data_IF_061713033446
#
_entry.id   IF_061713033446
#
_cell.length_a   1.000
_cell.length_b   1.000
_cell.length_c   1.000
_cell.angle_alpha   90.00
_cell.angle_beta   90.00
_cell.angle_gamma   90.00
#
_symmetry.space_group_name_H-M   'P 1'
#
loop_
_entity.id
_entity.type
_entity.pdbx_description
1 polymer ?
#
# COMPACT_ATOMS: atom_id res chain seq x y z
N UNK A 1 -13.91 -28.03 -45.12
CA UNK A 1 -13.63 -28.57 -43.67
C UNK A 1 -12.32 -27.61 -43.07
N UNK A 2 -12.72 -26.20 -42.77
CA UNK A 2 -11.67 -25.92 -42.10
C UNK A 2 -11.68 -25.66 -40.46
N UNK A 3 -10.19 -25.93 -40.39
CA UNK A 3 -9.95 -26.31 -38.82
C UNK A 3 -9.85 -24.66 -38.06
N UNK A 4 -10.11 -24.61 -37.62
CA UNK A 4 -10.10 -23.08 -36.68
C UNK A 4 -8.66 -23.54 -35.70
N UNK A 5 -7.78 -22.93 -36.33
CA UNK A 5 -6.26 -23.18 -35.16
C UNK A 5 -7.66 -22.07 -33.74
N UNK A 6 -6.90 -22.44 -32.47
CA UNK A 6 -7.06 -22.07 -31.13
C UNK A 6 -6.15 -20.56 -31.03
N UNK A 7 -6.78 -19.39 -30.68
CA UNK A 7 -6.50 -18.29 -31.10
C UNK A 7 -5.58 -18.26 -29.19
N UNK A 8 -3.99 -17.61 -29.66
CA UNK A 8 -3.13 -17.64 -28.83
C UNK A 8 -3.35 -16.72 -27.86
N UNK A 9 -2.64 -17.38 -26.37
CA UNK A 9 -2.84 -16.44 -25.00
C UNK A 9 -2.39 -15.18 -24.92
N UNK A 10 -3.19 -14.26 -24.43
CA UNK A 10 -2.92 -13.18 -24.48
C UNK A 10 -1.67 -13.16 -22.93
N UNK A 11 -0.60 -13.29 -23.30
CA UNK A 11 0.33 -12.98 -22.16
C UNK A 11 0.31 -11.89 -21.66
N UNK A 12 0.15 -11.31 -20.41
CA UNK A 12 -0.01 -10.34 -19.49
C UNK A 12 1.64 -9.56 -19.94
N UNK A 13 1.42 -8.49 -20.89
CA UNK A 13 2.63 -8.02 -20.71
C UNK A 13 2.91 -7.02 -19.95
N UNK A 14 3.68 -7.49 -18.59
CA UNK A 14 3.65 -5.99 -17.71
C UNK A 14 4.28 -5.05 -18.18
N UNK A 15 3.63 -3.87 -17.65
CA UNK A 15 3.76 -2.75 -18.60
C UNK A 15 5.43 -2.16 -18.72
N UNK A 16 6.22 -1.79 -19.56
CA UNK A 16 7.40 -1.31 -20.01
C UNK A 16 7.54 -0.42 -18.57
N UNK A 17 8.57 -0.29 -17.91
CA UNK A 17 9.08 1.36 -17.03
C UNK A 17 10.07 2.04 -18.65
N UNK A 18 9.26 3.19 -18.59
CA UNK A 18 9.98 3.66 -19.46
C UNK A 18 11.41 4.67 -18.92
N UNK A 19 12.66 4.67 -19.43
CA UNK A 19 13.60 5.75 -19.10
C UNK A 19 12.86 6.83 -19.05
N UNK A 20 13.79 7.67 -17.87
CA UNK A 20 15.03 7.46 -16.91
C UNK A 20 14.72 6.39 -15.59
N UNK A 21 12.77 6.12 -15.49
CA UNK A 21 12.58 5.45 -14.26
C UNK A 21 12.83 4.25 -14.59
N UNK A 22 13.36 3.38 -13.21
CA UNK A 22 13.55 2.29 -12.96
C UNK A 22 12.73 1.59 -11.89
N UNK A 23 12.26 0.45 -11.82
CA UNK A 23 11.35 -0.06 -10.96
C UNK A 23 12.42 -1.36 -10.07
N UNK A 24 12.40 -1.77 -9.19
CA UNK A 24 13.15 -2.31 -8.14
C UNK A 24 12.46 -2.97 -7.12
N UNK A 25 12.73 -3.98 -6.70
CA UNK A 25 12.32 -4.44 -5.12
C UNK A 25 13.29 -3.15 -4.09
N UNK A 26 12.47 -2.95 -2.98
CA UNK A 26 13.83 -2.15 -1.72
C UNK A 26 14.75 -2.95 -1.29
N UNK A 27 15.81 -1.89 -0.96
CA UNK A 27 16.94 -2.55 -0.59
C UNK A 27 17.17 -1.73 0.63
N UNK A 28 18.55 -2.16 1.42
CA UNK A 28 18.64 -1.72 2.69
C UNK A 28 19.56 -0.48 2.13
N UNK A 29 18.70 0.88 3.43
CA UNK A 29 19.24 2.26 2.44
C UNK A 29 18.10 3.20 2.21
N UNK A 30 17.02 2.65 1.73
CA UNK A 30 15.74 3.33 0.95
C UNK A 30 15.16 3.70 2.02
N UNK A 31 15.06 3.53 3.15
CA UNK A 31 14.19 4.16 4.00
C UNK A 31 13.83 5.72 4.11
N UNK A 32 15.41 6.43 4.03
CA UNK A 32 15.22 7.67 3.54
C UNK A 32 14.27 8.60 2.46
N UNK A 33 14.73 7.63 1.86
CA UNK A 33 13.94 8.01 0.18
C UNK A 33 12.75 7.79 -0.13
N UNK A 34 12.47 6.87 0.55
CA UNK A 34 11.40 6.70 0.83
C UNK A 34 10.01 7.12 1.59
N UNK A 35 10.63 7.88 3.05
CA UNK A 35 10.20 8.28 3.70
C UNK A 35 10.08 10.18 3.11
N UNK A 36 11.04 10.57 2.36
CA UNK A 36 11.07 11.71 1.91
C UNK A 36 9.80 11.63 0.61
N UNK A 37 9.72 10.40 0.25
CA UNK A 37 8.16 10.66 -0.59
C UNK A 37 6.82 10.80 -0.23
N UNK A 38 6.91 9.71 1.48
CA UNK A 38 6.05 9.56 1.96
C UNK A 38 5.30 11.33 2.71
N UNK A 39 6.67 11.68 3.21
CA UNK A 39 6.33 13.30 3.39
C UNK A 39 5.74 14.47 2.28
N UNK A 40 6.12 13.94 1.45
CA UNK A 40 5.83 15.23 0.17
C UNK A 40 5.01 14.64 -0.51
N UNK A 41 4.20 13.70 -0.15
CA UNK A 41 2.49 13.39 -0.79
C UNK A 41 1.72 13.12 0.48
N UNK A 42 1.92 13.92 1.81
CA UNK A 42 1.30 13.71 2.46
C UNK A 42 0.49 14.32 2.98
N UNK A 43 0.14 15.34 2.47
CA UNK A 43 -1.15 16.30 2.21
C UNK A 43 -1.91 15.94 1.40
N UNK A 44 -2.91 14.81 1.61
CA UNK A 44 -3.72 14.09 0.38
C UNK A 44 -3.42 14.14 -1.13
N UNK A 45 -2.21 13.46 -1.08
CA UNK A 45 -1.57 13.46 -2.83
C UNK A 45 -0.71 14.91 -2.72
N UNK A 46 -0.59 15.93 -1.87
CA UNK A 46 0.20 17.19 -1.93
C UNK A 46 1.15 16.91 -1.26
N UNK A 47 2.18 17.97 -1.24
CA UNK A 47 3.04 17.89 -0.19
C UNK A 47 3.06 18.78 0.92
N UNK A 48 3.13 17.58 1.67
CA UNK A 48 3.07 17.56 3.25
C UNK A 48 4.39 18.38 4.23
N UNK A 49 5.56 18.54 3.40
CA UNK A 49 6.48 19.22 4.05
C UNK A 49 6.37 20.56 4.76
N UNK A 50 6.03 21.21 4.68
CA UNK A 50 5.39 22.62 5.31
C UNK A 50 4.63 22.35 6.88
N UNK A 51 4.14 21.27 6.69
CA UNK A 51 3.21 20.64 8.01
C UNK A 51 4.17 19.62 9.06
N UNK A 52 5.07 19.47 8.65
CA UNK A 52 5.57 18.08 9.20
C UNK A 52 7.25 18.37 9.70
N UNK A 53 7.47 20.04 9.57
CA UNK A 53 8.84 20.68 9.64
C UNK A 53 9.82 20.15 11.00
N UNK A 54 8.73 19.93 12.26
CA UNK A 54 9.32 19.64 13.51
C UNK A 54 9.66 18.14 13.64
N UNK A 55 9.57 17.43 12.54
CA UNK A 55 9.51 15.65 12.75
C UNK A 55 9.11 15.28 11.00
N UNK A 56 9.94 15.38 9.63
CA UNK A 56 9.86 15.33 8.62
C UNK A 56 9.50 13.81 8.71
N UNK A 57 9.99 13.09 9.78
CA UNK A 57 10.35 10.80 9.40
C UNK A 57 8.46 11.07 9.76
N UNK A 58 8.14 11.73 10.38
CA UNK A 58 6.92 11.08 11.10
C UNK A 58 5.72 10.31 10.48
N UNK A 59 5.48 11.07 9.23
CA UNK A 59 4.66 10.04 8.33
C UNK A 59 5.49 8.85 8.05
N UNK A 60 6.32 8.84 7.96
CA UNK A 60 7.40 7.58 7.24
C UNK A 60 7.05 6.10 8.22
N UNK A 61 7.44 6.83 9.36
CA UNK A 61 7.25 5.89 10.63
C UNK A 61 5.60 4.44 10.81
N UNK A 62 4.93 5.93 10.38
CA UNK A 62 3.37 4.41 10.11
C UNK A 62 3.67 3.87 9.06
N UNK A 63 3.66 5.01 7.78
CA UNK A 63 2.92 4.65 6.39
C UNK A 63 4.04 3.78 5.59
N UNK A 64 5.43 3.17 5.57
CA UNK A 64 6.36 3.20 5.09
C UNK A 64 7.29 1.91 5.93
N UNK A 65 7.98 2.54 6.86
CA UNK A 65 8.86 2.09 7.70
C UNK A 65 8.51 0.31 8.09
N UNK A 66 7.31 0.03 8.83
CA UNK A 66 7.15 -1.49 8.69
C UNK A 66 6.89 -2.30 7.58
N UNK A 67 6.32 -1.66 6.66
CA UNK A 67 6.21 -2.46 5.24
C UNK A 67 7.62 -2.69 5.11
N UNK A 68 8.58 -1.94 5.05
CA UNK A 68 10.08 -2.29 4.30
C UNK A 68 10.64 -2.77 5.38
N UNK A 69 10.44 -3.05 6.82
CA UNK A 69 10.83 -3.90 7.60
C UNK A 69 10.59 -5.11 7.81
N UNK A 70 9.36 -5.41 7.53
CA UNK A 70 8.14 -7.04 7.89
C UNK A 70 7.75 -7.73 6.19
N UNK A 71 8.34 -6.43 5.25
CA UNK A 71 7.62 -7.39 4.03
C UNK A 71 8.04 -6.66 2.55
N UNK A 72 9.41 -6.63 2.64
CA UNK A 72 10.10 -6.03 1.78
C UNK A 72 10.01 -6.21 0.37
N UNK A 73 9.93 -7.71 0.34
CA UNK A 73 9.72 -8.60 -1.00
C UNK A 73 8.47 -8.13 -1.22
N UNK A 74 7.17 -8.01 -1.27
CA UNK A 74 5.71 -6.82 -1.48
C UNK A 74 5.73 -6.05 -1.70
N UNK A 75 7.03 -4.95 -1.85
CA UNK A 75 7.45 -3.83 -2.24
C UNK A 75 8.06 -3.82 -3.34
N UNK A 76 8.09 -2.14 -4.07
CA UNK A 76 8.60 -1.87 -4.94
C UNK A 76 8.65 -0.48 -4.68
N UNK A 77 10.12 -0.07 -4.95
CA UNK A 77 10.81 1.21 -5.06
C UNK A 77 10.83 1.77 -6.60
N UNK A 78 10.56 2.94 -6.86
CA UNK A 78 10.13 3.80 -7.75
C UNK A 78 11.43 4.70 -8.02
N UNK A 79 12.89 4.52 -8.55
CA UNK A 79 13.95 6.02 -8.91
C UNK A 79 13.81 6.19 -10.45
N UNK A 80 14.37 7.19 -10.34
CA UNK A 80 14.88 7.98 -11.27
C UNK A 80 16.65 8.39 -11.37
N UNK A 81 16.77 9.50 -12.27
CA UNK A 81 18.08 10.28 -12.04
C UNK A 81 18.35 11.14 -10.88
N UNK A 82 17.10 11.54 -10.51
CA UNK A 82 17.24 12.17 -9.21
C UNK A 82 16.91 11.76 -8.00
N UNK A 83 16.88 10.06 -8.14
CA UNK A 83 16.61 9.27 -6.80
C UNK A 83 15.41 8.76 -6.79
N UNK A 84 14.73 8.13 -6.00
CA UNK A 84 13.66 7.76 -4.99
C UNK A 84 12.24 8.73 -5.40
N UNK A 85 11.91 8.42 -6.15
CA UNK A 85 10.45 9.28 -6.86
C UNK A 85 8.70 8.59 -6.48
N UNK A 86 9.55 7.41 -5.99
CA UNK A 86 8.15 6.82 -5.55
C UNK A 86 7.99 5.15 -4.84
N UNK A 87 7.13 4.76 -4.48
CA UNK A 87 7.34 3.28 -3.68
C UNK A 87 5.44 2.88 -4.25
N UNK A 88 5.61 1.15 -3.84
CA UNK A 88 4.45 0.79 -3.91
C UNK A 88 4.61 -0.49 -2.95
N UNK A 89 3.88 -0.34 -1.43
CA UNK A 89 4.07 -1.33 -0.79
C UNK A 89 2.92 -2.09 -0.01
N UNK A 90 3.02 -3.31 0.55
CA UNK A 90 2.02 -4.06 0.51
C UNK A 90 1.91 -4.77 1.66
N UNK A 91 1.49 -5.87 2.69
CA UNK A 91 1.32 -6.52 3.15
C UNK A 91 0.55 -7.81 3.08
N UNK A 92 0.60 -8.90 2.70
CA UNK A 92 -0.21 -10.10 2.45
C UNK A 92 -1.50 -10.92 2.97
N UNK A 93 -1.23 -10.04 4.86
CA UNK A 93 -2.45 -10.22 5.35
C UNK A 93 -2.18 -9.13 6.39
N UNK A 94 -3.55 -8.56 6.42
CA UNK A 94 -3.35 -7.23 7.27
C UNK A 94 -3.77 -7.09 8.64
N UNK A 95 -4.40 -8.71 9.50
CA UNK A 95 -4.36 -8.43 10.64
C UNK A 95 -3.07 -9.23 10.83
N UNK A 96 -2.37 -10.12 10.70
CA UNK A 96 -1.17 -10.54 10.64
C UNK A 96 0.18 -9.15 10.73
N UNK A 97 -0.29 -8.34 9.73
CA UNK A 97 0.65 -7.16 9.77
C UNK A 97 0.83 -6.03 10.60
N UNK A 98 -0.57 -5.90 10.97
CA UNK A 98 -0.86 -5.22 12.35
C UNK A 98 -0.87 -5.82 13.84
N UNK A 99 -0.77 -7.37 13.65
CA UNK A 99 -0.73 -8.14 15.11
C UNK A 99 1.05 -7.60 15.27
N UNK A 100 1.48 -8.22 14.28
CA UNK A 100 3.13 -7.81 13.99
C UNK A 100 3.55 -5.99 14.62
N UNK A 101 2.94 -5.36 13.83
CA UNK A 101 3.11 -3.86 14.47
C UNK A 101 2.93 -3.50 15.75
N UNK A 102 2.01 -3.99 16.32
CA UNK A 102 1.45 -3.77 17.75
C UNK A 102 2.26 -4.37 18.91
N UNK A 103 2.84 -5.38 18.23
CA UNK A 103 4.21 -6.22 18.91
C UNK A 103 5.38 -5.54 18.80
N UNK A 104 5.89 -5.27 17.87
CA UNK A 104 7.57 -4.96 17.68
C UNK A 104 7.58 -3.39 17.04
N UNK A 105 6.83 -2.60 16.30
CA UNK A 105 6.96 -1.47 15.82
C UNK A 105 6.71 -0.28 16.96
N UNK A 106 5.15 -0.53 17.09
CA UNK A 106 4.54 0.73 18.19
C UNK A 106 5.51 0.79 19.23
N UNK A 107 5.59 -0.28 20.22
CA UNK A 107 6.05 -0.16 21.55
C UNK A 107 7.32 0.90 21.69
N UNK A 108 8.44 0.47 20.39
CA UNK A 108 9.28 1.45 20.23
C UNK A 108 9.13 3.22 19.75
N UNK A 109 7.61 3.38 18.81
CA UNK A 109 7.82 4.57 18.87
C UNK A 109 7.05 5.27 19.70
N UNK A 110 6.30 4.76 20.51
CA UNK A 110 5.58 5.05 21.77
C UNK A 110 6.96 5.47 22.92
N UNK A 111 7.55 4.82 23.20
CA UNK A 111 8.86 5.58 24.20
C UNK A 111 10.25 6.33 23.31
N UNK A 112 10.09 6.64 21.91
CA UNK A 112 10.60 7.78 21.17
C UNK A 112 10.04 8.90 21.63
N UNK A 113 8.37 8.78 21.15
CA UNK A 113 7.48 9.89 20.74
C UNK A 113 6.36 10.26 21.53
N UNK A 114 6.73 10.49 22.72
CA UNK A 114 5.35 10.89 23.85
C UNK A 114 3.74 11.00 23.42
N UNK A 115 2.70 10.56 23.47
CA UNK A 115 1.67 10.66 23.96
C UNK A 115 1.39 12.70 23.39
N UNK A 116 1.07 13.32 22.49
CA UNK A 116 0.77 14.70 22.47
C UNK A 116 -0.31 15.15 23.74
N UNK A 117 -0.20 16.30 24.49
CA UNK A 117 -0.93 16.35 25.55
C UNK A 117 -1.80 17.90 24.98
N UNK A 118 -2.72 18.22 25.54
CA UNK A 118 -3.66 19.55 25.51
C UNK A 118 -4.98 19.10 24.67
N UNK A 119 -5.58 20.52 24.03
CA UNK A 119 -6.23 20.06 23.42
C UNK A 119 -6.41 19.24 21.73
N UNK A 120 -7.04 18.08 21.68
CA UNK A 120 -6.81 17.40 20.58
C UNK A 120 -7.04 18.35 19.25
N UNK A 121 -8.36 19.45 19.43
CA UNK A 121 -8.57 20.26 18.09
C UNK A 121 -7.37 21.39 18.01
N UNK A 122 -6.61 21.10 18.79
CA UNK A 122 -5.57 22.72 18.52
C UNK A 122 -3.93 21.81 18.40
N UNK A 123 -3.85 20.63 18.03
CA UNK A 123 -2.97 19.67 17.50
C UNK A 123 -2.28 20.09 16.28
N UNK A 124 -1.14 20.48 16.06
CA UNK A 124 -0.49 20.72 14.73
C UNK A 124 -0.49 19.25 13.94
N UNK A 125 -0.29 18.90 12.47
CA UNK A 125 -0.52 17.60 12.27
C UNK A 125 1.36 16.49 12.74
N UNK A 126 2.49 17.26 13.14
CA UNK A 126 2.96 16.28 13.96
C UNK A 126 2.38 15.66 14.83
N UNK A 127 1.65 16.67 15.96
CA UNK A 127 0.91 15.99 16.79
C UNK A 127 -0.68 14.71 16.78
N UNK A 128 -0.78 15.38 15.59
CA UNK A 128 -1.76 14.54 15.24
C UNK A 128 -1.53 12.81 14.74
N UNK A 129 0.04 12.97 13.76
CA UNK A 129 0.88 11.82 14.17
C UNK A 129 1.10 11.17 15.13
N UNK A 130 1.70 11.25 16.08
CA UNK A 130 2.29 11.80 17.36
C UNK A 130 1.08 9.99 18.07
N UNK A 131 -0.05 11.06 18.25
CA UNK A 131 -1.22 10.58 18.54
C UNK A 131 -1.29 9.38 18.12
N UNK A 132 -1.32 9.15 16.48
CA UNK A 132 -2.06 7.82 16.04
C UNK A 132 -0.81 6.49 16.36
N UNK A 133 0.72 7.29 16.58
CA UNK A 133 1.93 5.95 17.16
C UNK A 133 0.85 4.96 18.62
N UNK A 134 0.43 6.30 19.35
CA UNK A 134 -0.24 5.69 20.55
C UNK A 134 -1.67 5.15 20.63
N UNK A 135 -2.56 5.38 19.29
CA UNK A 135 -3.75 4.85 19.10
C UNK A 135 -4.02 4.96 17.60
N UNK A 136 -2.98 3.62 16.97
CA UNK A 136 -3.16 3.63 15.64
C UNK A 136 -4.84 2.60 15.31
N UNK A 137 -5.44 3.23 14.04
CA UNK A 137 -6.41 3.01 13.29
C UNK A 137 -6.24 1.16 12.28
N UNK A 138 -6.39 0.44 13.07
CA UNK A 138 -6.38 -0.98 12.28
C UNK A 138 -7.36 -1.60 11.82
N UNK A 139 -7.98 -0.82 11.01
CA UNK A 139 -9.05 -0.94 9.95
C UNK A 139 -9.21 -1.59 9.01
N UNK A 140 -9.48 -2.57 8.98
CA UNK A 140 -9.72 -3.84 7.40
C UNK A 140 -11.02 -4.04 6.82
N UNK A 141 -11.31 -3.63 5.72
CA UNK A 141 -12.89 -3.49 5.41
C UNK A 141 -12.98 -4.72 5.18
N UNK A 142 -14.83 -5.03 5.45
CA UNK A 142 -15.19 -6.24 5.01
C UNK A 142 -15.93 -6.58 3.60
N UNK A 143 -15.79 -7.64 3.13
CA UNK A 143 -15.55 -9.00 3.74
C UNK A 143 -14.23 -9.30 3.49
N UNK A 144 -13.49 -9.23 5.04
CA UNK A 144 -12.19 -9.18 5.16
C UNK A 144 -11.75 -10.37 4.24
N UNK A 145 -12.16 -11.95 4.29
CA UNK A 145 -11.98 -12.87 3.44
C UNK A 145 -11.41 -13.08 1.90
N UNK A 146 -11.98 -12.03 1.12
CA UNK A 146 -11.89 -11.44 -0.05
C UNK A 146 -10.71 -10.86 -0.24
N UNK A 147 -10.44 -9.54 0.74
CA UNK A 147 -9.43 -8.33 0.74
C UNK A 147 -8.49 -8.54 1.99
N UNK A 148 -8.24 -9.57 2.41
CA UNK A 148 -7.30 -9.89 2.85
C UNK A 148 -6.00 -9.18 3.31
N UNK A 149 -5.07 -8.79 1.91
CA UNK A 149 -3.67 -8.11 1.55
C UNK A 149 -3.92 -6.90 1.56
N UNK A 150 -3.63 -5.66 1.93
CA UNK A 150 -3.47 -4.54 1.64
C UNK A 150 -2.45 -3.79 0.74
N UNK A 151 -2.32 -2.61 0.58
CA UNK A 151 -1.48 -1.66 -0.66
C UNK A 151 -1.27 -0.08 -0.42
N UNK A 152 -0.30 0.28 -0.45
CA UNK A 152 -0.08 1.70 -0.02
C UNK A 152 1.36 2.38 -1.65
N UNK A 153 0.68 3.34 -1.82
CA UNK A 153 1.49 3.76 -3.31
C UNK A 153 1.49 5.13 -3.05
N UNK A 154 2.84 5.76 -3.49
CA UNK A 154 2.76 6.80 -3.57
C UNK A 154 3.97 7.64 -4.25
N UNK A 155 3.57 8.49 -5.68
CA UNK A 155 4.34 9.06 -6.26
C UNK A 155 4.36 10.98 -6.06
N UNK A 156 6.07 10.77 -6.51
CA UNK A 156 6.22 12.17 -6.50
C UNK A 156 5.40 12.99 -8.12
N UNK A 157 5.01 14.57 -8.30
CA UNK A 157 4.67 15.18 -8.88
C UNK A 157 5.52 14.65 -10.61
N UNK A 158 6.91 14.55 -10.09
CA UNK A 158 7.89 13.97 -11.52
C UNK A 158 7.73 12.88 -12.10
N UNK A 159 7.15 11.79 -11.15
CA UNK A 159 6.46 10.37 -11.45
C UNK A 159 5.38 10.41 -12.06
N UNK A 160 4.67 11.61 -12.05
CA UNK A 160 3.09 11.31 -12.23
C UNK A 160 2.48 11.71 -13.50
N UNK A 161 1.05 10.88 -14.13
CA UNK A 161 0.91 11.44 -14.99
C UNK A 161 1.63 10.55 -16.50
N UNK A 162 2.16 9.60 -16.48
CA UNK A 162 3.32 8.59 -17.13
C UNK A 162 2.50 7.11 -17.13
N UNK A 163 1.55 6.84 -16.74
CA UNK A 163 1.38 5.34 -16.39
C UNK A 163 2.28 4.59 -15.44
N UNK A 164 3.24 5.35 -14.91
CA UNK A 164 4.69 4.48 -13.88
C UNK A 164 3.44 3.90 -12.21
N UNK A 165 2.30 4.70 -11.64
CA UNK A 165 1.43 4.30 -10.90
C UNK A 165 0.89 2.85 -11.08
N UNK A 166 0.23 2.93 -12.31
CA UNK A 166 -0.20 1.72 -13.07
C UNK A 166 0.34 0.29 -13.07
N UNK A 167 2.04 0.35 -13.50
CA UNK A 167 2.87 -0.19 -13.23
C UNK A 167 3.24 -0.88 -12.26
N UNK A 168 3.52 -0.23 -11.39
CA UNK A 168 3.95 0.22 -9.58
C UNK A 168 2.24 -1.23 -9.28
N UNK A 169 1.57 -1.06 -9.32
CA UNK A 169 0.66 -0.98 -8.42
C UNK A 169 -0.18 -2.69 -9.61
N UNK A 170 0.45 -3.10 -10.70
CA UNK A 170 0.74 -4.12 -11.31
C UNK A 170 1.52 -5.38 -11.02
N UNK A 171 2.52 -4.57 -10.74
CA UNK A 171 3.79 -5.65 -10.26
C UNK A 171 3.19 -6.33 -9.08
N UNK A 172 2.86 -5.08 -7.45
CA UNK A 172 2.78 -5.76 -6.58
C UNK A 172 1.37 -6.62 -6.32
N UNK A 173 0.41 -6.37 -7.01
CA UNK A 173 -0.91 -6.73 -7.07
C UNK A 173 -0.64 -8.03 -7.41
N UNK A 174 0.18 -8.65 -8.77
CA UNK A 174 0.83 -9.84 -9.46
C UNK A 174 1.61 -10.42 -7.99
N UNK A 175 2.48 -9.99 -7.09
CA UNK A 175 2.78 -10.38 -6.30
C UNK A 175 2.34 -11.45 -5.42
N UNK A 176 1.54 -10.14 -5.14
CA UNK A 176 0.02 -10.85 -3.56
C UNK A 176 -0.84 -12.28 -4.62
N UNK A 177 -0.57 -11.89 -5.82
CA UNK A 177 -1.79 -12.99 -6.24
C UNK A 177 -1.24 -14.29 -6.54
N UNK A 178 0.64 -14.37 -7.14
CA UNK A 178 1.43 -15.31 -7.11
C UNK A 178 1.39 -15.97 -5.43
N UNK A 179 1.33 -15.32 -4.39
CA UNK A 179 1.61 -15.59 -3.10
C UNK A 179 -0.03 -16.33 -2.99
N UNK A 180 -1.09 -16.33 -3.61
CA UNK A 180 -2.37 -16.77 -3.23
C UNK A 180 -3.26 -15.80 -2.64
N UNK A 181 -2.80 -14.46 -2.16
CA UNK A 181 -3.94 -13.29 -1.92
C UNK A 181 -4.96 -13.46 -2.91
N UNK A 182 -6.26 -13.86 -2.07
CA UNK A 182 -7.26 -13.66 -3.33
C UNK A 182 -7.69 -11.91 -3.42
N UNK A 183 -7.72 -11.04 -2.65
CA UNK A 183 -7.88 -9.66 -3.11
C UNK A 183 -6.98 -9.27 -2.18
N UNK A 184 -7.06 -7.75 -2.60
CA UNK A 184 -6.49 -6.67 -1.80
C UNK A 184 -7.31 -5.28 -1.48
N UNK A 185 -7.17 -4.76 -0.48
CA UNK A 185 -7.48 -3.80 -0.30
C UNK A 185 -6.78 -2.17 -0.67
N UNK A 186 -7.10 -0.76 0.23
CA UNK A 186 -6.64 0.48 0.24
C UNK A 186 -7.24 1.01 0.82
N UNK A 187 -6.94 2.04 1.77
CA UNK A 187 -8.03 3.20 2.01
C UNK A 187 -7.60 4.47 1.69
N UNK A 188 -8.05 5.74 1.17
CA UNK A 188 -7.77 6.69 0.62
C UNK A 188 -8.94 7.87 1.16
N UNK A 189 -8.21 9.24 1.78
CA UNK A 189 -8.78 10.43 2.29
C UNK A 189 -9.63 10.54 1.61
N UNK A 190 -10.99 10.99 2.11
CA UNK A 190 -12.21 11.41 1.03
C UNK A 190 -11.45 12.86 0.03
N UNK A 191 -11.01 14.02 0.69
CA UNK A 191 -10.16 14.71 0.01
C UNK A 191 -9.37 14.84 -1.36
N UNK A 192 -8.59 13.04 -1.12
CA UNK A 192 -7.71 12.77 -2.32
C UNK A 192 -9.13 12.39 -4.16
N UNK A 193 -9.28 13.23 -4.75
CA UNK A 193 -10.39 12.58 -5.52
C UNK A 193 -9.76 11.89 -6.76
N UNK A 194 -8.67 12.76 -6.83
CA UNK A 194 -7.83 12.22 -7.99
C UNK A 194 -7.00 10.75 -7.77
N UNK A 195 -6.84 10.23 -6.09
CA UNK A 195 -6.28 9.14 -5.92
C UNK A 195 -7.17 8.22 -6.41
N UNK A 196 -8.56 8.43 -6.01
CA UNK A 196 -10.15 7.67 -6.06
C UNK A 196 -10.06 7.09 -7.67
N UNK A 197 -10.41 8.31 -8.41
CA UNK A 197 -10.36 7.75 -9.42
C UNK A 197 -9.31 7.31 -10.36
N UNK A 198 -7.69 7.51 -9.76
CA UNK A 198 -6.97 6.64 -10.29
C UNK A 198 -7.19 4.86 -9.84
N UNK A 199 -7.28 4.94 -8.87
CA UNK A 199 -8.17 3.15 -8.47
C UNK A 199 -9.16 2.63 -8.95
N UNK A 200 -10.12 3.33 -9.55
CA UNK A 200 -11.46 2.63 -9.75
C UNK A 200 -10.96 2.35 -11.22
N UNK A 201 -9.86 3.23 -11.90
CA UNK A 201 -9.31 2.91 -13.59
C UNK A 201 -8.67 1.84 -12.96
N UNK A 202 -8.25 0.99 -12.59
CA UNK A 202 -7.66 -0.06 -11.69
C UNK A 202 -8.21 -1.08 -11.62
N UNK A 203 -9.54 -1.09 -11.41
CA UNK A 203 -10.46 -2.15 -11.34
C UNK A 203 -11.07 -2.32 -9.76
N UNK A 204 -10.46 -1.05 -8.63
CA UNK A 204 -10.66 -1.65 -7.09
C UNK A 204 -12.55 -0.95 -7.47
N UNK A 205 -13.26 -1.29 -6.22
CA UNK A 205 -14.60 -1.23 -6.26
C UNK A 205 -14.69 -0.45 -5.01
N UNK A 206 -15.61 0.15 -4.76
CA UNK A 206 -15.78 1.17 -3.01
C UNK A 206 -16.17 -0.19 -2.20
N UNK A 207 -15.34 -0.68 -1.30
CA UNK A 207 -16.26 -1.22 -0.33
C UNK A 207 -16.94 -0.75 0.75
N UNK A 208 -16.33 0.08 1.50
CA UNK A 208 -17.23 1.06 2.67
C UNK A 208 -16.36 2.76 2.76
N UNK A 209 -16.80 3.14 3.30
CA UNK A 209 -16.42 4.98 3.80
C UNK A 209 -16.62 4.73 5.55
N UNK A 210 -15.11 5.16 6.01
CA UNK A 210 -15.38 5.37 7.35
C UNK A 210 -14.56 6.81 7.51
N UNK A 211 -15.64 7.46 8.36
CA UNK A 211 -15.61 8.76 8.74
C UNK A 211 -16.24 9.83 7.54
N UNK A 212 -16.03 11.25 8.07
CA UNK A 212 -16.66 11.92 7.19
C UNK A 212 -15.49 13.14 7.18
N UNK A 213 -15.85 14.31 6.03
CA UNK A 213 -15.27 15.30 5.63
C UNK A 213 -13.49 15.04 5.69
N UNK A 214 -12.73 15.76 6.04
CA UNK A 214 -11.37 15.90 5.95
C UNK A 214 -10.54 14.61 6.88
N UNK A 215 -11.25 13.99 7.62
CA UNK A 215 -11.16 12.59 8.01
C UNK A 215 -11.82 11.89 7.46
N UNK A 216 -12.26 11.63 6.87
CA UNK A 216 -13.09 10.47 5.83
C UNK A 216 -11.67 9.48 5.05
N UNK A 217 -12.17 8.53 5.39
CA UNK A 217 -11.69 7.50 4.39
C UNK A 217 -12.49 6.87 3.70
N UNK A 218 -12.50 6.51 2.27
CA UNK A 218 -12.78 5.17 1.39
C UNK A 218 -11.97 4.19 1.33
N UNK A 219 -12.62 2.93 1.66
CA UNK A 219 -11.95 1.71 1.57
C UNK A 219 -12.39 0.90 0.12
N UNK A 220 -11.31 1.08 -1.03
CA UNK A 220 -11.36 0.21 -1.84
C UNK A 220 -10.76 -1.16 -1.99
N UNK A 221 -11.51 -2.05 -2.80
CA UNK A 221 -10.56 -3.33 -2.79
C UNK A 221 -11.07 -3.76 -4.43
N UNK A 222 -10.14 -5.17 -4.18
CA UNK A 222 -10.15 -5.81 -5.62
C UNK A 222 -9.77 -6.84 -5.56
N UNK A 223 -10.34 -7.60 -6.21
CA UNK A 223 -10.35 -9.33 -6.13
C UNK A 223 -9.30 -9.73 -7.21
N UNK A 224 -8.27 -10.53 -6.64
CA UNK A 224 -6.84 -10.85 -7.32
C UNK A 224 -7.36 -12.06 -7.89
N UNK A 225 -8.04 -12.31 -9.21
CA UNK A 225 -8.17 -13.65 -9.79
C UNK A 225 -6.96 -14.48 -10.32
N UNK A 226 -7.16 -15.35 -9.84
CA UNK A 226 -5.68 -16.51 -10.18
C UNK A 226 -5.95 -18.06 -10.16
N UNK A 227 -5.54 -18.78 -10.97
CA UNK A 227 -5.61 -20.17 -10.69
C UNK A 227 -5.58 -20.61 -9.23
N UNK A 228 -6.52 -21.05 -8.63
CA UNK A 228 -7.04 -21.84 -7.72
C UNK A 228 -6.38 -22.30 -7.55
N UNK A 229 -5.48 -23.14 -6.00
CA UNK A 229 -4.24 -23.75 -5.61
C UNK A 229 -5.22 -25.03 -6.37
N UNK A 230 -4.77 -26.19 -6.77
CA UNK A 230 -5.13 -27.79 -7.08
C UNK A 230 -5.39 -28.14 -5.46
N UNK A 231 -7.34 -28.40 -5.89
CA UNK A 231 -7.44 -28.85 -3.92
C UNK A 231 -6.89 -30.06 -4.45
N UNK A 232 -6.41 -30.57 -2.46
CA UNK A 232 -5.56 -31.56 -3.02
C UNK A 232 -6.94 -32.73 -2.21
N UNK A 233 -7.55 -33.16 -3.41
CA UNK A 233 -8.47 -34.40 -3.45
C UNK A 233 -7.28 -35.44 -3.69
N UNK A 234 -7.08 -36.06 -2.45
CA UNK A 234 -6.97 -36.92 -2.47
C UNK A 234 -5.66 -37.55 -0.92
N UNK A 235 -6.81 -37.63 0.18
CA UNK A 235 -6.55 -38.58 1.59
C UNK A 235 -7.43 -39.70 1.39
N UNK A 236 -7.08 -40.59 0.63
CA UNK A 236 -8.03 -41.69 1.22
C UNK A 236 -7.77 -42.31 2.08
N UNK A 237 -9.00 -42.73 3.37
CA UNK A 237 -8.45 -43.65 4.22
C UNK A 237 -8.12 -44.83 3.95
N UNK A 238 -6.81 -45.44 4.43
CA UNK A 238 -6.50 -46.55 4.55
C UNK A 238 -7.15 -47.22 5.74
N UNK A 239 -8.30 -47.94 4.91
CA UNK A 239 -9.03 -49.41 5.96
C UNK A 239 -7.84 -50.50 6.25
N UNK A 240 -7.48 -50.37 6.98
CA UNK A 240 -7.08 -52.01 7.88
C UNK A 240 -7.94 -52.15 9.10
#
# INVERSE_FOLDING_TARGET
MDLLEPRTRIGGMTPSIPSPFRLRPPQAGDTAGAYAVCLKTGNFGQDGEPFYRDDPDALGRVFVGPYLAYEPELGRILEDDQGICGYVLAAMDSHAFYARYEAEWRPELCRQFPAPSGDPAAWNRVQQIHHVYHHPDYFCPEPYDQYPSHVHIDLLPRAQGRGLGRAMMAAVLALLRQRGSPGAHLGVSLPNVSAQGFYRKLGFQPLIQVGEGMDGCLYLGQRLEGPMPASSENAQPHVT
#
